data_IF_361197273599
#
_entry.id   IF_361197273599
#
_cell.length_a   1.000
_cell.length_b   1.000
_cell.length_c   1.000
_cell.angle_alpha   90.00
_cell.angle_beta   90.00
_cell.angle_gamma   90.00
#
_symmetry.space_group_name_H-M   'P 1'
#
loop_
_entity.id
_entity.type
_entity.pdbx_description
1 polymer ?
#
# COMPACT_ATOMS: atom_id res chain seq x y z
N UNK A 1 -1.86 -20.21 -21.42
CA UNK A 1 -1.51 -19.32 -20.79
C UNK A 1 -2.77 -18.18 -20.05
N UNK A 2 -3.30 -18.64 -19.27
CA UNK A 2 -4.51 -17.59 -18.56
C UNK A 2 -4.10 -17.56 -17.40
N UNK A 3 -2.35 -17.67 -16.97
CA UNK A 3 -1.80 -17.08 -15.38
C UNK A 3 -1.46 -15.64 -15.80
N UNK A 4 -1.50 -14.85 -16.39
CA UNK A 4 -1.36 -13.52 -16.17
C UNK A 4 -3.06 -12.84 -15.35
N UNK A 5 -4.01 -12.99 -15.91
CA UNK A 5 -5.16 -12.31 -15.51
C UNK A 5 -5.51 -12.86 -14.16
N UNK A 6 -5.37 -14.60 -14.16
CA UNK A 6 -5.78 -14.70 -12.85
C UNK A 6 -5.37 -14.35 -11.57
N UNK A 7 -4.02 -14.16 -12.08
CA UNK A 7 -3.03 -13.67 -10.91
C UNK A 7 -3.09 -12.02 -10.82
N UNK A 8 -3.53 -11.42 -11.70
CA UNK A 8 -4.18 -9.67 -11.75
C UNK A 8 -4.90 -10.01 -10.37
N UNK A 9 -6.63 -10.84 -11.13
CA UNK A 9 -7.95 -11.01 -10.66
C UNK A 9 -7.18 -11.21 -8.73
N UNK A 10 -6.53 -12.27 -8.51
CA UNK A 10 -6.43 -12.67 -7.23
C UNK A 10 -5.60 -11.27 -6.49
N UNK A 11 -5.07 -11.00 -7.15
CA UNK A 11 -3.79 -9.52 -6.66
C UNK A 11 -5.29 -8.34 -6.29
N UNK A 12 -5.95 -7.90 -6.98
CA UNK A 12 -6.92 -7.27 -6.72
C UNK A 12 -8.05 -7.58 -5.67
N UNK A 13 -8.47 -8.76 -5.66
CA UNK A 13 -9.17 -9.17 -4.43
C UNK A 13 -8.05 -9.19 -3.25
N UNK A 14 -7.10 -9.59 -3.21
CA UNK A 14 -6.31 -9.45 -2.24
C UNK A 14 -6.22 -8.16 -1.52
N UNK A 15 -5.85 -7.04 -2.43
CA UNK A 15 -5.84 -5.98 -2.26
C UNK A 15 -7.08 -5.25 -1.96
N UNK A 16 -7.98 -5.53 -2.60
CA UNK A 16 -9.67 -5.06 -1.94
C UNK A 16 -10.18 -5.32 -0.25
N UNK A 17 -9.49 -6.92 -0.06
CA UNK A 17 -9.87 -7.54 0.80
C UNK A 17 -8.71 -6.73 2.24
N UNK A 18 -7.62 -6.51 2.07
CA UNK A 18 -6.64 -6.04 2.63
C UNK A 18 -6.97 -4.46 3.16
N UNK A 19 -7.43 -3.50 2.05
CA UNK A 19 -8.50 -2.09 2.10
C UNK A 19 -9.45 -2.25 2.85
N UNK A 20 -10.45 -3.56 2.54
CA UNK A 20 -12.12 -3.25 3.67
C UNK A 20 -11.65 -3.34 4.74
N UNK A 21 -10.45 -4.80 5.47
CA UNK A 21 -9.93 -4.83 6.79
C UNK A 21 -9.45 -3.66 7.42
N UNK A 22 -8.49 -2.97 7.05
CA UNK A 22 -8.17 -1.46 7.09
C UNK A 22 -9.07 -0.49 7.22
N UNK A 23 -10.50 -0.81 6.35
CA UNK A 23 -11.81 0.14 6.48
C UNK A 23 -12.79 -0.52 7.73
N UNK A 24 -12.56 -1.90 8.45
CA UNK A 24 -12.84 -1.89 9.31
C UNK A 24 -12.38 -1.87 10.66
N UNK A 25 -11.08 -2.33 10.70
CA UNK A 25 -10.48 -1.36 11.84
C UNK A 25 -10.58 0.01 11.91
N UNK A 26 -10.35 1.01 10.66
CA UNK A 26 -10.65 2.42 11.10
C UNK A 26 -12.52 2.99 11.80
N UNK A 27 -13.34 2.05 11.32
CA UNK A 27 -14.58 2.40 11.94
C UNK A 27 -14.95 1.52 13.02
N UNK A 28 -13.86 0.22 13.70
CA UNK A 28 -14.01 -0.42 14.79
C UNK A 28 -13.07 0.46 15.75
N UNK A 29 -12.66 1.51 15.31
CA UNK A 29 -11.53 1.79 16.49
C UNK A 29 -13.20 2.66 17.41
N UNK A 30 -12.94 2.35 18.26
CA UNK A 30 -13.88 2.99 19.59
C UNK A 30 -13.25 4.65 20.30
N UNK A 31 -14.18 5.36 20.53
CA UNK A 31 -13.69 6.92 21.49
C UNK A 31 -13.04 6.07 22.66
N UNK A 32 -12.20 4.82 23.01
CA UNK A 32 -12.05 4.45 23.82
C UNK A 32 -10.60 5.61 24.46
N UNK A 33 -10.68 6.28 25.20
CA UNK A 33 -9.77 6.18 26.34
C UNK A 33 -7.86 6.28 26.31
N UNK A 34 -7.74 6.29 25.18
CA UNK A 34 -5.92 6.61 24.95
C UNK A 34 -5.48 7.85 24.60
N UNK A 35 -4.16 7.87 24.92
CA UNK A 35 -3.71 9.63 23.93
C UNK A 35 -4.10 9.76 22.98
N UNK A 36 -4.28 10.77 22.80
CA UNK A 36 -5.19 11.40 21.46
C UNK A 36 -4.33 11.51 20.56
N UNK A 37 -2.53 11.65 20.65
CA UNK A 37 -1.65 11.62 19.50
C UNK A 37 -1.61 9.93 19.10
N UNK A 38 -1.54 8.86 19.83
CA UNK A 38 -1.47 7.70 19.27
C UNK A 38 -2.64 7.20 18.30
N UNK A 39 -3.76 7.82 18.62
CA UNK A 39 -5.66 7.42 17.91
C UNK A 39 -5.29 8.25 16.43
N UNK A 40 -4.99 9.55 16.24
CA UNK A 40 -4.54 10.16 15.24
C UNK A 40 -4.23 9.10 14.06
N UNK A 41 -2.74 9.10 14.84
CA UNK A 41 -1.65 8.06 14.07
C UNK A 41 -2.70 6.57 14.04
N UNK A 42 -2.96 6.00 14.21
CA UNK A 42 -3.53 4.96 14.06
C UNK A 42 -4.96 5.17 12.78
N UNK A 43 -5.63 6.22 12.72
CA UNK A 43 -6.74 6.48 12.25
C UNK A 43 -6.07 7.31 11.15
N UNK A 44 -4.98 8.36 10.93
CA UNK A 44 -4.06 8.06 9.33
C UNK A 44 -3.77 6.84 8.80
N UNK A 45 -2.71 5.51 9.38
CA UNK A 45 -2.35 4.41 8.89
C UNK A 45 -3.68 3.69 8.54
N UNK A 46 -4.41 3.46 8.84
CA UNK A 46 -5.38 2.58 8.53
C UNK A 46 -6.60 3.17 7.30
N UNK A 47 -6.40 4.42 7.30
CA UNK A 47 -7.14 5.27 6.14
C UNK A 47 -6.53 5.41 4.77
N UNK A 48 -4.98 5.30 5.04
CA UNK A 48 -4.04 5.40 3.86
C UNK A 48 -4.05 4.21 3.51
N UNK A 49 -4.09 3.27 4.35
CA UNK A 49 -3.57 1.69 3.85
C UNK A 49 -5.03 1.04 3.40
N UNK A 50 -6.52 1.50 3.93
CA UNK A 50 -7.67 1.32 3.18
C UNK A 50 -7.75 2.45 1.81
N UNK A 51 -6.92 3.24 1.55
CA UNK A 51 -7.27 3.92 0.18
C UNK A 51 -6.48 3.60 -1.00
N UNK A 52 -5.05 2.85 -0.16
CA UNK A 52 -4.25 2.32 -1.06
C UNK A 52 -4.52 1.06 -1.17
N UNK A 53 -5.23 0.08 -0.35
CA UNK A 53 -5.56 -1.49 -0.94
C UNK A 53 -6.46 -1.11 -2.23
N UNK A 54 -7.98 -0.32 -1.47
CA UNK A 54 -8.92 -0.30 -2.44
C UNK A 54 -8.45 0.68 -4.06
N UNK A 55 -7.40 1.25 -3.91
CA UNK A 55 -7.17 2.58 -4.92
C UNK A 55 -6.42 1.44 -5.76
N UNK A 56 -5.32 0.13 -5.83
CA UNK A 56 -4.80 -0.61 -6.30
C UNK A 56 -5.39 -1.75 -6.89
N UNK A 57 -6.28 -2.54 -6.46
CA UNK A 57 -7.66 -3.07 -7.17
C UNK A 57 -8.73 -2.55 -7.91
N UNK A 58 -8.74 -1.19 -7.60
CA UNK A 58 -9.64 -0.15 -8.46
C UNK A 58 -9.07 0.26 -10.06
N UNK A 59 -7.62 0.56 -9.57
CA UNK A 59 -6.55 0.38 -10.83
C UNK A 59 -6.48 -0.20 -11.94
N UNK A 60 -6.32 -1.31 -11.19
CA UNK A 60 -6.47 -3.09 -12.10
C UNK A 60 -7.88 -3.40 -12.80
N UNK A 61 -8.93 -2.83 -12.26
CA UNK A 61 -10.46 -3.53 -13.02
C UNK A 61 -10.95 -1.87 -13.46
N UNK A 62 -10.36 -0.52 -13.42
CA UNK A 62 -11.13 0.20 -14.10
C UNK A 62 -10.57 0.47 -15.49
N UNK A 63 -8.89 -0.03 -15.62
CA UNK A 63 -8.47 0.68 -16.98
C UNK A 63 -8.37 1.61 -17.47
N UNK A 64 -8.50 2.32 -18.25
CA UNK A 64 -8.99 3.98 -18.97
C UNK A 64 -10.15 4.52 -18.97
N UNK A 65 -10.96 3.93 -18.12
CA UNK A 65 -12.89 4.09 -17.56
C UNK A 65 -12.41 5.49 -16.29
N UNK A 66 -10.99 5.70 -15.74
CA UNK A 66 -11.40 6.75 -14.93
C UNK A 66 -9.73 7.69 -14.94
N UNK A 67 -9.93 8.71 -15.61
CA UNK A 67 -8.87 9.51 -16.17
C UNK A 67 -7.51 10.14 -14.97
N UNK A 68 -6.50 9.62 -15.47
CA UNK A 68 -4.84 9.70 -15.28
C UNK A 68 -5.24 10.74 -13.72
N UNK A 69 -5.38 12.41 -14.51
CA UNK A 69 -5.15 13.11 -13.36
C UNK A 69 -6.25 12.70 -11.82
N UNK A 70 -6.95 11.96 -12.62
CA UNK A 70 -8.27 11.99 -11.14
C UNK A 70 -7.51 11.55 -9.82
N UNK A 71 -6.89 9.98 -10.30
CA UNK A 71 -5.81 8.69 -9.28
C UNK A 71 -4.93 9.82 -9.13
N UNK A 72 -4.28 10.78 -10.02
CA UNK A 72 -3.25 11.64 -9.40
C UNK A 72 -3.49 12.22 -7.77
N UNK A 73 -4.82 12.76 -8.53
CA UNK A 73 -5.05 13.80 -7.31
C UNK A 73 -5.58 13.24 -5.74
N UNK A 74 -6.47 12.29 -6.25
CA UNK A 74 -6.88 10.79 -5.17
C UNK A 74 -4.99 10.19 -4.73
N UNK A 75 -4.13 10.13 -4.94
CA UNK A 75 -3.45 9.46 -4.36
C UNK A 75 -2.06 10.38 -4.10
N UNK A 76 -2.26 11.10 -4.82
CA UNK A 76 -0.92 12.50 -4.78
C UNK A 76 -1.18 13.86 -3.68
N UNK A 77 -2.50 14.34 -3.30
CA UNK A 77 -2.98 14.95 -2.42
C UNK A 77 -2.08 14.30 -1.07
N UNK A 78 -2.86 12.94 -0.82
CA UNK A 78 -2.61 12.36 0.80
C UNK A 78 -0.88 12.35 0.63
N UNK A 79 -0.29 11.59 -0.36
CA UNK A 79 0.91 11.86 -0.69
C UNK A 79 1.87 13.02 0.08
N UNK A 80 1.56 14.28 -0.43
CA UNK A 80 2.51 15.39 -0.15
C UNK A 80 1.89 15.71 1.09
N UNK A 81 0.41 15.44 1.60
CA UNK A 81 0.33 15.92 3.11
C UNK A 81 0.94 14.92 4.20
N UNK A 82 1.41 13.78 3.52
CA UNK A 82 2.01 13.16 4.47
C UNK A 82 3.54 13.39 4.84
N UNK A 83 4.24 13.64 3.48
CA UNK A 83 5.51 13.98 3.02
C UNK A 83 5.28 15.86 3.76
N UNK A 84 4.97 16.34 3.84
CA UNK A 84 4.73 17.65 4.45
C UNK A 84 4.86 17.23 5.54
N UNK A 85 3.87 16.37 6.46
CA UNK A 85 3.59 16.07 7.74
C UNK A 85 4.67 15.31 8.80
N UNK A 86 6.29 14.62 7.65
CA UNK A 86 7.11 13.75 7.98
C UNK A 86 8.11 15.25 7.82
N UNK A 87 8.21 15.87 6.85
CA UNK A 87 9.34 17.23 6.96
C UNK A 87 9.02 17.77 8.23
N UNK A 88 7.91 18.42 8.58
CA UNK A 88 7.50 18.94 9.78
C UNK A 88 6.93 18.36 11.24
N UNK A 89 7.84 16.58 10.89
CA UNK A 89 7.71 16.10 11.95
C UNK A 89 9.64 16.10 13.49
N UNK A 90 8.88 16.41 14.37
CA UNK A 90 10.29 16.62 15.17
C UNK A 90 10.80 15.68 15.31
N UNK A 91 12.13 15.88 16.21
CA UNK A 91 13.48 14.91 15.53
C UNK A 91 13.33 13.28 16.89
N UNK A 92 12.13 13.90 18.30
CA UNK A 92 11.98 12.67 18.67
C UNK A 92 11.34 11.39 18.04
N UNK A 93 10.51 11.73 16.89
CA UNK A 93 9.82 10.50 16.39
C UNK A 93 10.39 10.32 15.31
N UNK A 94 11.69 9.53 14.96
CA UNK A 94 11.76 8.70 13.86
C UNK A 94 10.80 8.20 13.41
N UNK A 95 10.48 7.10 14.46
CA UNK A 95 9.36 5.70 13.58
C UNK A 95 7.99 6.51 12.53
N UNK A 96 7.54 7.19 13.56
CA UNK A 96 6.15 8.02 13.32
C UNK A 96 6.79 9.02 11.71
N UNK A 97 7.79 9.49 11.61
CA UNK A 97 8.80 9.60 10.78
C UNK A 97 8.68 8.95 9.06
N UNK A 98 9.44 7.96 9.84
CA UNK A 98 9.60 6.69 8.61
C UNK A 98 8.28 5.95 7.86
N UNK A 99 6.92 5.77 8.91
CA UNK A 99 6.13 5.49 8.92
C UNK A 99 5.10 6.52 7.96
N UNK A 100 5.48 7.73 7.52
CA UNK A 100 4.41 8.61 7.07
C UNK A 100 5.31 9.05 6.03
N UNK A 101 6.49 8.56 5.33
CA UNK A 101 7.53 8.80 4.77
C UNK A 101 7.15 7.41 3.96
N UNK A 102 6.88 6.24 4.06
CA UNK A 102 6.46 4.83 3.54
C UNK A 102 5.19 5.36 2.78
N UNK A 103 3.83 6.15 3.68
CA UNK A 103 2.85 6.35 3.00
C UNK A 103 3.07 7.32 2.09
N UNK A 104 4.13 8.06 2.39
CA UNK A 104 4.41 9.38 1.11
C UNK A 104 5.01 8.68 -0.68
N UNK A 105 5.83 7.94 0.11
CA UNK A 105 6.22 6.85 -1.67
C UNK A 105 5.15 5.68 -1.85
N UNK A 106 4.16 5.25 -1.17
CA UNK A 106 3.24 4.45 -1.62
C UNK A 106 2.17 5.62 -2.91
N UNK A 107 2.04 6.65 -1.69
CA UNK A 107 0.78 7.25 -2.90
C UNK A 107 1.49 8.26 -3.69
N UNK A 108 2.88 8.42 -3.89
CA UNK A 108 3.67 8.73 -4.81
C UNK A 108 3.52 7.48 -6.04
N UNK A 109 4.27 6.59 -5.58
CA UNK A 109 3.98 5.77 -6.68
C UNK A 109 2.66 4.98 -7.65
N UNK A 110 1.91 5.37 -6.84
CA UNK A 110 0.46 5.08 -6.93
C UNK A 110 -0.17 6.16 -7.89
N UNK A 111 0.60 7.78 -7.86
CA UNK A 111 0.07 8.92 -8.79
C UNK A 111 0.91 8.38 -10.17
N UNK A 112 2.51 8.27 -9.76
CA UNK A 112 3.19 7.91 -11.08
C UNK A 112 2.82 7.00 -11.77
N UNK A 113 2.24 5.84 -11.38
CA UNK A 113 1.67 4.73 -12.11
C UNK A 113 0.03 5.19 -13.08
N UNK A 114 -0.91 5.65 -12.45
CA UNK A 114 -1.95 6.07 -13.14
C UNK A 114 -1.34 7.60 -14.19
N UNK A 115 -0.62 8.13 -14.26
CA UNK A 115 0.09 8.94 -15.04
C UNK A 115 1.14 8.78 -16.10
N UNK A 116 1.56 7.47 -15.73
CA UNK A 116 2.25 6.82 -16.67
C UNK A 116 1.38 5.86 -17.98
N UNK A 117 0.24 5.30 -16.85
CA UNK A 117 -0.58 4.38 -17.95
C UNK A 117 -1.25 5.68 -18.84
N UNK A 118 -1.75 6.86 -17.77
CA UNK A 118 -2.26 7.49 -18.94
C UNK A 118 -2.01 8.38 -20.31
N UNK A 119 -0.68 8.75 -20.09
CA UNK A 119 0.36 8.67 -21.44
C UNK A 119 0.19 8.05 -22.14
N UNK A 120 0.67 6.35 -21.96
CA UNK A 120 0.87 5.62 -22.80
C UNK A 120 -0.50 5.50 -23.79
N UNK A 121 -1.37 5.32 -22.85
CA UNK A 121 -3.23 5.19 -24.00
C UNK A 121 -3.18 6.46 -24.45
N UNK A 122 -2.88 7.72 -24.66
CA UNK A 122 -2.77 8.85 -25.27
C UNK A 122 -1.79 8.51 -26.89
N UNK A 123 -1.05 7.90 -26.79
CA UNK A 123 -0.01 7.59 -27.92
C UNK A 123 -0.26 6.62 -28.90
N UNK A 124 -1.71 6.83 -29.39
CA UNK A 124 -2.03 5.37 -30.33
C UNK A 124 -0.26 5.28 -31.01
N UNK A 125 -0.40 4.08 -31.12
CA UNK A 125 0.92 3.05 -31.65
C UNK A 125 0.99 1.56 -31.61
N UNK A 126 0.47 0.90 -32.17
CA UNK A 126 0.76 -0.27 -32.08
C UNK A 126 2.59 -0.80 -32.14
N UNK A 127 3.09 -0.68 -30.95
CA UNK A 127 4.75 -1.35 -30.80
C UNK A 127 4.60 -1.51 -29.46
N UNK A 128 5.46 -2.84 -29.27
CA UNK A 128 5.69 -3.59 -28.12
C UNK A 128 6.07 -2.56 -26.72
N UNK A 129 5.15 -3.00 -25.87
CA UNK A 129 5.59 -2.30 -24.34
C UNK A 129 6.71 -1.58 -24.30
N UNK A 130 6.87 -0.69 -24.99
CA UNK A 130 7.55 0.62 -24.36
C UNK A 130 7.15 1.09 -23.18
N UNK A 131 8.29 0.90 -21.90
CA UNK A 131 7.98 1.61 -20.76
C UNK A 131 7.47 2.28 -20.34
N UNK A 132 6.03 2.34 -19.30
CA UNK A 132 4.93 3.69 -19.66
C UNK A 132 5.70 4.67 -18.69
N UNK A 133 6.36 4.74 -17.90
CA UNK A 133 7.21 5.54 -17.93
C UNK A 133 8.59 5.70 -17.51
N UNK A 134 9.19 6.44 -16.46
CA UNK A 134 11.18 6.58 -16.60
C UNK A 134 11.25 5.39 -15.63
N UNK A 135 12.04 4.78 -16.64
CA UNK A 135 12.76 2.94 -15.83
C UNK A 135 13.48 3.46 -14.80
N UNK A 136 14.41 4.14 -14.71
CA UNK A 136 15.53 4.21 -13.22
C UNK A 136 14.19 4.83 -12.18
N UNK A 137 13.30 5.47 -12.28
CA UNK A 137 12.12 5.21 -11.43
C UNK A 137 11.23 4.32 -11.10
N UNK A 138 10.64 3.95 -11.86
CA UNK A 138 10.50 2.57 -11.73
C UNK A 138 11.23 1.85 -11.25
N UNK A 139 12.57 1.47 -11.42
CA UNK A 139 13.22 0.47 -10.58
C UNK A 139 13.79 0.77 -9.53
N UNK A 140 13.91 2.12 -9.11
CA UNK A 140 13.85 2.43 -7.80
C UNK A 140 12.80 2.06 -6.68
N UNK A 141 11.50 2.12 -7.48
CA UNK A 141 10.13 1.48 -6.67
C UNK A 141 10.47 0.55 -6.27
N UNK A 142 10.56 -0.37 -7.59
CA UNK A 142 10.68 -1.90 -7.55
C UNK A 142 11.68 -2.77 -6.34
N UNK A 143 12.65 -1.74 -6.12
CA UNK A 143 13.67 -2.03 -5.35
C UNK A 143 13.25 -1.85 -4.07
N UNK A 144 12.46 -0.60 -3.93
CA UNK A 144 11.96 0.00 -2.17
C UNK A 144 10.76 -1.19 -2.06
N UNK A 145 9.67 -1.32 -2.59
CA UNK A 145 8.80 -2.37 -2.07
C UNK A 145 8.73 -3.77 -2.21
N UNK A 146 9.90 -4.49 -2.94
CA UNK A 146 10.92 -5.82 -3.13
C UNK A 146 11.87 -5.64 -1.94
N UNK A 147 12.46 -5.19 -1.31
CA UNK A 147 12.80 -5.26 -0.33
C UNK A 147 12.03 -4.50 0.92
N UNK A 148 11.40 -3.93 1.15
CA UNK A 148 10.22 -3.83 1.79
C UNK A 148 9.40 -4.72 2.33
N UNK A 149 8.95 -5.24 1.15
CA UNK A 149 7.93 -6.65 1.36
C UNK A 149 9.23 -7.68 2.06
N UNK A 150 10.20 -8.10 1.46
CA UNK A 150 11.25 -9.10 2.02
C UNK A 150 11.57 -8.58 3.55
N UNK A 151 11.69 -7.36 3.94
CA UNK A 151 12.07 -6.92 5.45
C UNK A 151 10.50 -7.39 6.12
N UNK A 152 9.47 -6.78 5.54
CA UNK A 152 8.16 -6.88 6.21
C UNK A 152 7.81 -8.53 6.40
N UNK A 153 7.90 -9.43 5.53
CA UNK A 153 7.92 -10.77 5.89
C UNK A 153 9.07 -11.19 6.49
N UNK A 154 10.01 -11.35 6.61
CA UNK A 154 11.04 -11.44 7.81
C UNK A 154 10.49 -11.38 8.82
N UNK A 155 10.09 -9.84 9.11
CA UNK A 155 9.55 -9.18 10.33
C UNK A 155 8.14 -10.37 11.01
N UNK A 156 7.62 -10.93 9.99
CA UNK A 156 6.52 -11.67 9.79
C UNK A 156 6.74 -13.05 10.78
N UNK A 157 7.76 -13.43 10.04
CA UNK A 157 8.11 -14.93 10.47
C UNK A 157 9.11 -14.72 11.82
N UNK A 158 9.68 -13.84 11.93
CA UNK A 158 10.44 -13.77 13.16
C UNK A 158 9.91 -13.20 14.27
N UNK A 159 8.44 -13.31 14.00
CA UNK A 159 7.49 -12.98 15.68
C UNK A 159 7.32 -14.19 16.25
N UNK A 160 7.58 -14.41 17.49
CA UNK A 160 7.70 -15.73 18.38
C UNK A 160 6.44 -16.11 18.49
N UNK A 161 6.39 -17.36 18.24
CA UNK A 161 4.82 -17.97 18.36
C UNK A 161 4.68 -18.94 20.10
N UNK A 162 6.20 -18.47 20.38
CA UNK A 162 6.25 -19.21 21.85
C UNK A 162 5.60 -18.28 22.95
N UNK A 163 4.39 -18.94 22.78
CA UNK A 163 3.49 -19.21 24.46
C UNK A 163 3.58 -20.43 24.44
N UNK A 164 3.70 -20.99 25.95
CA UNK A 164 3.58 -22.23 26.34
C UNK A 164 2.49 -22.67 25.95
N UNK A 165 2.83 -24.26 25.49
CA UNK A 165 1.72 -25.00 24.68
C UNK A 165 0.49 -25.63 25.77
N UNK A 166 -0.61 -24.87 25.26
CA UNK A 166 -1.61 -25.05 26.67
C UNK A 166 -2.43 -23.44 26.43
N UNK A 167 -2.09 -22.43 26.17
CA UNK A 167 -2.33 -21.37 26.39
C UNK A 167 -3.29 -21.36 24.33
N UNK A 168 -4.18 -21.47 24.32
CA UNK A 168 -5.23 -21.65 23.36
C UNK A 168 -4.91 -20.45 22.11
N UNK A 169 -4.19 -20.78 21.26
CA UNK A 169 -4.53 -19.92 20.39
C UNK A 169 -5.81 -18.41 19.41
N UNK A 170 -5.44 -18.05 20.76
CA UNK A 170 -6.64 -17.17 20.89
C UNK A 170 -6.73 -16.01 20.02
N UNK A 171 -7.56 -15.73 19.02
CA UNK A 171 -7.61 -14.40 18.24
C UNK A 171 -6.76 -13.22 18.58
N UNK A 172 -6.66 -13.07 19.44
CA UNK A 172 -5.37 -11.97 20.04
C UNK A 172 -4.07 -12.16 18.96
N UNK A 173 -3.25 -12.80 19.04
CA UNK A 173 -2.38 -13.44 18.60
C UNK A 173 -2.22 -13.29 16.92
N UNK A 174 -3.08 -14.16 16.42
CA UNK A 174 -3.56 -13.60 14.62
C UNK A 174 -3.73 -12.35 14.34
N UNK A 175 -4.21 -11.44 15.68
CA UNK A 175 -5.06 -10.22 15.01
C UNK A 175 -3.95 -9.24 15.70
N UNK A 176 -2.26 -9.64 16.17
CA UNK A 176 -1.47 -9.02 15.97
C UNK A 176 -0.98 -9.30 14.40
N UNK A 177 -0.70 -9.86 14.13
CA UNK A 177 0.17 -10.46 12.58
C UNK A 177 -0.58 -9.88 11.05
N UNK A 178 -1.88 -9.55 11.66
CA UNK A 178 -2.28 -9.39 10.27
C UNK A 178 -2.31 -7.93 9.75
N UNK A 179 -1.72 -7.00 10.51
CA UNK A 179 -1.84 -5.74 9.72
C UNK A 179 -0.53 -5.88 9.38
N UNK A 180 0.33 -6.58 9.48
CA UNK A 180 1.85 -7.01 9.19
C UNK A 180 1.66 -7.54 7.50
N UNK A 181 0.38 -8.16 7.86
CA UNK A 181 0.28 -9.45 6.60
C UNK A 181 -0.15 -8.43 5.82
N UNK A 182 -1.32 -7.77 5.82
CA UNK A 182 -1.97 -6.47 5.36
C UNK A 182 -0.54 -5.77 4.07
N UNK A 183 0.17 -5.51 5.26
CA UNK A 183 1.06 -4.47 4.29
C UNK A 183 1.99 -5.43 3.63
N UNK A 184 2.17 -6.02 3.78
CA UNK A 184 3.07 -7.03 2.91
C UNK A 184 2.39 -7.55 1.89
N UNK A 185 0.89 -7.67 1.23
CA UNK A 185 0.20 -8.29 0.59
C UNK A 185 0.17 -6.65 -0.69
N UNK A 186 -0.17 -5.50 0.78
CA UNK A 186 0.12 -4.12 -0.52
C UNK A 186 1.31 -4.37 -0.96
N UNK A 187 2.76 -4.20 -0.45
CA UNK A 187 3.75 -4.11 -0.89
C UNK A 187 4.00 -4.95 -1.86
N UNK A 188 3.44 -6.49 -1.92
CA UNK A 188 3.47 -7.12 -3.18
C UNK A 188 2.80 -6.95 -3.93
N UNK A 189 1.67 -5.95 -3.60
CA UNK A 189 0.48 -5.56 -5.19
C UNK A 189 0.70 -5.13 -5.79
N UNK A 190 1.63 -3.74 -5.00
CA UNK A 190 2.68 -2.64 -5.54
C UNK A 190 3.77 -3.16 -6.17
N UNK A 191 4.53 -3.82 -5.97
CA UNK A 191 5.72 -4.41 -6.82
C UNK A 191 5.04 -5.18 -8.32
N UNK A 192 3.96 -5.89 -7.97
CA UNK A 192 3.05 -6.84 -9.27
C UNK A 192 3.10 -5.45 -9.95
N UNK A 193 2.26 -4.33 -10.00
CA UNK A 193 1.70 -3.50 -10.64
C UNK A 193 2.71 -2.76 -11.30
N UNK A 194 4.20 -2.37 -10.70
CA UNK A 194 5.16 -1.77 -11.18
C UNK A 194 6.03 -2.55 -12.21
N UNK A 195 5.62 -3.83 -11.63
CA UNK A 195 6.36 -4.89 -12.78
C UNK A 195 5.80 -4.77 -13.92
N UNK A 196 4.80 -4.36 -13.99
CA UNK A 196 3.72 -4.92 -15.34
C UNK A 196 3.91 -3.41 -16.05
N UNK A 197 4.35 -2.28 -15.47
CA UNK A 197 4.48 -1.10 -16.33
C UNK A 197 5.29 -0.85 -16.98
#
# INVERSE_FOLDING_TARGET
MHGPVLVSWLLALLTAAAGGYCLTRLRRSPCAGGPATGRLHAYESNAAEALMGFGMAAMAVSGSAVPAPVWALVFGAPAAAFLLAAVWAGPDTPARRAHRLHHAIGGLAMTYMALAMGAASGHGGHHHAASAGTPLLTGALLLYFGGYSLWAGTRLLATPTGGPPGAAGGAGAATAGLPQACRLSMGIGMFAMLLTM
#
